data_IF_555157027849
#
_entry.id   IF_555157027849
#
_cell.length_a   1.000
_cell.length_b   1.000
_cell.length_c   1.000
_cell.angle_alpha   90.00
_cell.angle_beta   90.00
_cell.angle_gamma   90.00
#
_symmetry.space_group_name_H-M   'P 1'
#
loop_
_entity.id
_entity.type
_entity.pdbx_description
1 polymer ?
#
# COMPACT_ATOMS: atom_id res chain seq x y z
N UNK A 1 23.42 5.75 24.63
CA UNK A 1 22.85 6.70 23.43
C UNK A 1 21.93 5.71 22.58
N UNK A 2 21.31 5.31 22.26
CA UNK A 2 20.44 4.79 21.79
C UNK A 2 18.69 5.00 21.54
N UNK A 3 18.94 6.07 20.86
CA UNK A 3 17.83 6.74 20.59
C UNK A 3 16.86 5.94 19.53
N UNK A 4 15.86 4.90 20.07
CA UNK A 4 14.91 3.97 19.21
C UNK A 4 13.87 5.14 18.45
N UNK A 5 14.10 5.12 17.57
CA UNK A 5 12.85 6.30 16.71
C UNK A 5 11.49 6.22 17.40
N UNK A 6 10.81 6.87 17.97
CA UNK A 6 9.64 6.92 18.38
C UNK A 6 8.64 7.07 17.18
N UNK A 7 8.62 6.35 16.44
CA UNK A 7 7.07 6.29 15.62
C UNK A 7 5.98 7.56 16.15
N UNK A 8 5.55 8.72 15.44
CA UNK A 8 5.35 9.97 16.07
C UNK A 8 3.39 9.11 15.87
N UNK A 9 2.95 9.60 16.93
CA UNK A 9 1.75 9.23 17.02
C UNK A 9 1.03 9.60 16.14
N UNK A 10 0.09 9.37 15.09
CA UNK A 10 -0.28 9.57 14.08
C UNK A 10 -1.22 11.17 14.79
N UNK A 11 -1.37 12.22 14.57
CA UNK A 11 -1.22 13.14 14.79
C UNK A 11 -2.03 14.52 14.15
N UNK A 12 -2.31 13.84 12.92
CA UNK A 12 -2.75 14.91 12.19
C UNK A 12 -3.60 14.06 10.69
N UNK A 13 -4.70 14.06 10.00
CA UNK A 13 -4.72 13.83 8.58
C UNK A 13 -3.34 14.35 7.61
N UNK A 14 -2.42 15.30 8.09
CA UNK A 14 -1.64 15.56 6.88
C UNK A 14 -0.54 14.57 7.48
N UNK A 15 -0.55 14.28 8.75
CA UNK A 15 0.27 13.13 9.09
C UNK A 15 0.26 11.74 7.90
N UNK A 16 -1.07 11.76 7.83
CA UNK A 16 -1.59 10.39 7.23
C UNK A 16 -1.33 10.47 5.74
N UNK A 17 -1.20 11.71 5.09
CA UNK A 17 -0.98 11.92 3.55
C UNK A 17 0.42 12.18 3.47
N UNK A 18 1.04 12.51 4.24
CA UNK A 18 2.38 12.29 3.92
C UNK A 18 3.23 10.88 4.03
N UNK A 19 2.71 10.04 5.07
CA UNK A 19 2.87 8.51 5.15
C UNK A 19 2.38 8.08 3.77
N UNK A 20 1.11 8.08 2.92
CA UNK A 20 0.82 7.62 1.93
C UNK A 20 1.36 7.58 0.91
N UNK A 21 1.98 8.94 0.67
CA UNK A 21 3.27 9.41 -0.39
C UNK A 21 4.26 8.37 0.09
N UNK A 22 4.68 8.75 0.98
CA UNK A 22 6.27 7.61 1.35
C UNK A 22 5.74 6.41 0.67
N UNK A 23 5.10 6.13 1.57
CA UNK A 23 4.48 4.30 1.22
C UNK A 23 4.65 4.27 -0.41
N UNK A 24 3.74 4.98 -0.95
CA UNK A 24 3.92 5.08 -2.69
C UNK A 24 5.02 5.07 -3.09
N UNK A 25 6.15 6.32 -2.72
CA UNK A 25 7.51 6.41 -3.19
C UNK A 25 8.21 4.66 -3.34
N UNK A 26 8.08 4.23 -1.92
CA UNK A 26 9.03 2.93 -1.43
C UNK A 26 7.93 1.74 -2.18
N UNK A 27 7.37 1.55 -2.80
CA UNK A 27 6.53 0.57 -3.21
C UNK A 27 6.69 0.53 -5.02
N UNK A 28 7.16 2.18 -5.47
CA UNK A 28 7.52 2.74 -7.04
C UNK A 28 9.13 2.39 -6.85
N UNK A 29 10.10 2.64 -6.28
CA UNK A 29 11.64 2.24 -6.05
C UNK A 29 11.60 0.72 -5.88
N UNK A 30 10.54 0.23 -4.96
CA UNK A 30 10.73 -1.19 -5.03
C UNK A 30 10.38 -2.20 -5.90
N UNK A 31 9.43 -1.61 -7.02
CA UNK A 31 9.18 -2.02 -7.92
C UNK A 31 10.20 -2.17 -9.08
N UNK A 32 10.63 -0.89 -9.39
CA UNK A 32 11.92 -0.76 -10.22
C UNK A 32 13.33 -1.71 -9.77
N UNK A 33 13.47 -1.45 -8.79
CA UNK A 33 14.60 -2.94 -8.04
C UNK A 33 14.13 -4.05 -8.14
N UNK A 34 12.41 -4.79 -7.62
CA UNK A 34 12.15 -5.83 -8.84
C UNK A 34 12.40 -5.97 -9.97
N UNK A 35 12.17 -4.90 -10.56
CA UNK A 35 12.39 -5.10 -12.01
C UNK A 35 13.58 -5.19 -12.72
N UNK A 36 14.56 -5.15 -12.04
CA UNK A 36 16.32 -5.49 -12.39
C UNK A 36 16.50 -6.81 -12.02
N UNK A 37 15.97 -7.33 -11.03
CA UNK A 37 15.80 -8.55 -10.29
C UNK A 37 16.63 -9.10 -9.35
N UNK A 38 16.63 -7.46 -8.52
CA UNK A 38 17.34 -7.42 -6.74
C UNK A 38 15.53 -8.17 -6.64
N UNK A 39 15.97 -8.37 -5.34
CA UNK A 39 14.97 -8.84 -4.08
C UNK A 39 14.71 -7.90 -3.18
N UNK A 40 13.56 -7.20 -2.88
CA UNK A 40 12.77 -6.35 -2.41
C UNK A 40 12.27 -7.18 -1.45
N UNK A 41 13.04 -6.45 0.19
CA UNK A 41 12.63 -6.57 1.37
C UNK A 41 10.67 -5.77 2.09
N UNK A 42 9.66 -7.20 1.35
CA UNK A 42 8.20 -6.55 2.13
C UNK A 42 7.89 -7.03 3.37
N UNK A 43 9.21 -7.52 4.18
CA UNK A 43 8.60 -7.92 5.65
C UNK A 43 8.39 -6.98 6.61
N UNK A 44 7.27 -7.21 6.95
CA UNK A 44 6.50 -6.05 8.14
C UNK A 44 5.65 -4.69 8.02
N UNK A 45 5.71 -5.29 6.37
CA UNK A 45 4.61 -3.71 5.65
C UNK A 45 3.56 -4.21 6.00
N UNK A 46 2.62 -5.83 6.20
CA UNK A 46 1.36 -5.17 6.66
C UNK A 46 1.35 -4.39 8.08
N UNK A 47 2.17 -4.54 9.05
CA UNK A 47 2.07 -4.06 10.26
C UNK A 47 2.49 -2.80 9.97
N UNK A 48 3.26 -1.87 9.35
CA UNK A 48 3.11 -1.24 9.26
C UNK A 48 2.05 -0.35 8.15
N UNK A 49 1.09 -0.56 7.51
CA UNK A 49 -0.03 -0.40 6.58
C UNK A 49 -0.88 -0.48 7.60
N UNK A 50 -1.64 -1.33 8.25
CA UNK A 50 -2.99 -1.36 9.42
C UNK A 50 -3.33 -0.08 10.17
N UNK A 51 -2.15 0.52 11.61
CA UNK A 51 -2.37 1.33 12.05
C UNK A 51 -3.05 2.59 10.77
N UNK A 52 -1.79 2.57 10.02
CA UNK A 52 -2.55 3.49 8.72
C UNK A 52 -4.00 3.34 8.16
N UNK A 53 -4.52 2.36 7.97
CA UNK A 53 -5.56 2.77 7.49
C UNK A 53 -6.75 2.36 8.75
N UNK A 54 -6.61 1.92 9.63
CA UNK A 54 -7.62 1.90 11.01
C UNK A 54 -7.54 3.64 11.33
N UNK A 55 -6.24 4.45 11.26
CA UNK A 55 -6.83 5.60 11.41
C UNK A 55 -7.87 6.60 10.54
N UNK A 56 -7.19 5.64 9.24
CA UNK A 56 -8.23 6.71 8.17
C UNK A 56 -9.87 6.36 8.01
N UNK A 57 -9.91 5.35 8.62
CA UNK A 57 -11.31 4.15 9.04
C UNK A 57 -12.11 5.14 10.51
N UNK A 58 -11.15 5.55 10.59
CA UNK A 58 -10.98 6.63 12.02
C UNK A 58 -11.68 8.25 11.86
N UNK A 59 -11.58 8.87 10.00
CA UNK A 59 -11.62 10.00 10.17
C UNK A 59 -12.91 10.24 9.99
N UNK A 60 -13.49 11.90 9.72
CA UNK A 60 -14.60 11.99 9.65
C UNK A 60 -14.78 11.60 7.67
N UNK A 61 -16.15 11.40 7.21
CA UNK A 61 -16.05 11.18 5.86
C UNK A 61 -16.06 11.83 4.99
N UNK A 62 -16.22 13.21 4.96
CA UNK A 62 -15.09 14.54 4.33
C UNK A 62 -13.42 14.30 3.43
N UNK A 63 -12.98 13.92 5.11
CA UNK A 63 -11.63 13.78 5.12
C UNK A 63 -11.04 12.67 4.82
N UNK A 64 -11.88 11.28 5.08
CA UNK A 64 -11.32 10.07 4.55
C UNK A 64 -11.58 9.88 2.76
N UNK A 65 -12.80 10.34 2.47
CA UNK A 65 -13.11 11.02 0.87
C UNK A 65 -11.72 11.48 0.45
N UNK A 66 -11.41 12.81 1.04
CA UNK A 66 -10.06 13.35 0.33
C UNK A 66 -9.23 12.68 -0.15
N UNK A 67 -8.87 11.44 1.08
CA UNK A 67 -7.50 10.08 0.80
C UNK A 67 -7.68 9.32 -0.37
N UNK A 68 -9.12 9.23 -0.64
CA UNK A 68 -9.38 7.78 -1.72
C UNK A 68 -8.33 8.02 -3.10
N UNK A 69 -8.27 8.79 -3.76
CA UNK A 69 -7.23 8.73 -4.88
C UNK A 69 -6.19 8.31 -4.64
N UNK A 70 -5.74 9.06 -3.17
CA UNK A 70 -4.54 8.55 -2.80
C UNK A 70 -3.77 6.97 -2.69
N UNK A 71 -5.40 6.51 -2.06
CA UNK A 71 -5.27 5.18 -1.87
C UNK A 71 -5.75 4.06 -3.00
N UNK A 72 -5.78 4.94 -3.94
CA UNK A 72 -6.22 3.75 -5.45
C UNK A 72 -4.66 4.07 -5.73
N UNK A 73 -4.18 5.00 -5.48
CA UNK A 73 -2.46 4.99 -5.79
C UNK A 73 -1.93 3.89 -5.69
N UNK A 74 -2.09 3.80 -4.23
CA UNK A 74 -1.17 2.56 -3.16
C UNK A 74 -1.49 1.36 -3.69
N UNK A 75 -2.70 1.53 -3.98
CA UNK A 75 -3.31 -0.29 -4.31
C UNK A 75 -2.54 -0.34 -5.40
N UNK A 76 -2.86 0.25 -6.49
CA UNK A 76 -2.50 0.08 -7.86
C UNK A 76 -0.31 -0.12 -8.06
N UNK A 77 -0.39 0.49 -7.32
CA UNK A 77 1.53 0.78 -6.57
C UNK A 77 2.02 -0.75 -6.72
N UNK A 78 1.22 -1.25 -5.18
CA UNK A 78 1.40 -2.78 -4.75
C UNK A 78 0.66 -3.85 -5.69
N UNK A 79 -0.45 -3.91 -6.49
CA UNK A 79 -0.59 -4.83 -7.55
C UNK A 79 0.61 -4.50 -8.85
N UNK A 80 1.44 -3.78 -8.87
CA UNK A 80 2.11 -4.03 -9.99
C UNK A 80 3.35 -4.50 -9.25
N UNK A 81 3.70 -4.06 -7.80
CA UNK A 81 4.90 -4.94 -7.23
C UNK A 81 4.64 -5.92 -7.29
N UNK A 82 3.49 -6.76 -6.86
CA UNK A 82 2.92 -8.26 -7.42
C UNK A 82 2.90 -8.96 -8.28
N UNK A 83 2.70 -7.87 -9.37
CA UNK A 83 2.81 -8.94 -10.38
C UNK A 83 4.09 -8.60 -11.50
N UNK A 84 5.06 -7.67 -11.02
CA UNK A 84 6.58 -8.00 -10.76
C UNK A 84 7.09 -9.00 -10.42
N UNK A 85 6.60 -9.17 -9.04
CA UNK A 85 7.24 -10.55 -8.35
C UNK A 85 6.98 -12.06 -9.04
N UNK A 86 5.26 -11.54 -9.39
CA UNK A 86 5.24 -13.15 -10.17
C UNK A 86 5.84 -13.36 -11.67
N UNK A 87 6.25 -12.31 -12.39
CA UNK A 87 6.83 -12.45 -13.51
C UNK A 87 8.22 -12.38 -13.33
N UNK A 88 9.03 -12.15 -12.55
CA UNK A 88 10.13 -12.31 -12.06
C UNK A 88 10.89 -13.28 -11.21
N UNK A 89 9.72 -13.83 -10.12
CA UNK A 89 9.87 -15.18 -9.54
C UNK A 89 8.65 -16.30 -9.37
N UNK A 90 8.24 -15.94 -10.48
CA UNK A 90 6.71 -16.82 -10.76
C UNK A 90 7.06 -18.43 -10.62
N UNK A 91 8.19 -18.83 -11.13
CA UNK A 91 8.66 -20.28 -11.01
C UNK A 91 9.28 -20.79 -9.71
N UNK A 92 9.49 -19.65 -9.04
CA UNK A 92 9.60 -20.18 -7.56
C UNK A 92 8.63 -19.94 -6.30
N UNK A 93 7.58 -18.83 -6.92
CA UNK A 93 6.44 -18.39 -6.14
C UNK A 93 5.16 -18.98 -6.03
N UNK A 94 4.99 -19.60 -6.87
CA UNK A 94 3.56 -20.86 -7.02
C UNK A 94 2.20 -20.32 -6.55
N UNK A 95 1.98 -19.28 -6.96
CA UNK A 95 0.29 -18.38 -6.39
C UNK A 95 -0.40 -17.78 -7.10
N UNK A 96 -0.95 -18.19 -8.29
CA UNK A 96 -2.09 -17.14 -8.90
C UNK A 96 -3.66 -17.11 -7.99
N UNK A 97 -3.76 -17.72 -7.07
CA UNK A 97 -4.52 -17.06 -6.44
C UNK A 97 -5.04 -15.93 -5.50
N UNK A 98 -3.89 -15.68 -5.19
CA UNK A 98 -3.66 -14.43 -3.91
C UNK A 98 -4.31 -12.84 -5.08
N UNK A 99 -4.07 -13.23 -5.83
CA UNK A 99 -4.61 -11.39 -6.64
C UNK A 99 -6.14 -11.76 -7.40
N UNK A 100 -6.45 -12.47 -7.37
CA UNK A 100 -8.27 -12.41 -7.69
C UNK A 100 -8.75 -11.41 -6.64
N UNK A 101 -8.36 -12.59 -5.14
CA UNK A 101 -8.88 -11.67 -4.11
C UNK A 101 -8.66 -10.19 -4.20
N UNK A 102 -7.76 -9.41 -4.94
CA UNK A 102 -7.27 -7.82 -4.56
C UNK A 102 -7.91 -7.33 -5.87
N UNK A 103 -8.06 -7.72 -6.90
CA UNK A 103 -8.83 -7.46 -8.24
C UNK A 103 -10.69 -6.90 -7.27
N UNK A 104 -11.07 -8.06 -6.82
CA UNK A 104 -12.60 -7.88 -6.41
C UNK A 104 -12.67 -6.52 -4.97
N UNK A 105 -11.07 -6.52 -4.23
CA UNK A 105 -11.37 -5.71 -3.47
C UNK A 105 -11.36 -4.12 -3.84
N UNK A 106 -10.40 -3.84 -4.91
CA UNK A 106 -10.06 -2.46 -5.74
C UNK A 106 -11.82 -2.17 -6.65
N UNK A 107 -12.31 -3.34 -7.43
CA UNK A 107 -13.45 -2.81 -8.00
C UNK A 107 -14.66 -2.71 -7.04
N UNK A 108 -14.46 -3.01 -5.88
CA UNK A 108 -15.73 -2.74 -4.93
C UNK A 108 -15.34 -1.27 -4.39
N UNK A 109 -14.33 -0.69 -4.07
CA UNK A 109 -14.33 0.83 -4.00
C UNK A 109 -14.32 1.37 -5.73
N UNK A 110 -14.26 0.88 -6.54
CA UNK A 110 -14.40 2.13 -7.80
C UNK A 110 -16.18 1.59 -8.15
N UNK A 111 -16.81 0.62 -8.03
CA UNK A 111 -17.81 0.55 -8.25
C UNK A 111 -19.09 1.34 -6.85
N UNK A 112 -18.34 1.72 -5.53
CA UNK A 112 -19.44 2.56 -4.96
C UNK A 112 -19.08 4.16 -5.14
N UNK A 113 -18.38 4.59 -6.01
CA UNK A 113 -18.72 5.80 -6.32
C UNK A 113 -19.74 6.60 -7.84
N UNK A 114 -20.57 5.19 -8.19
CA UNK A 114 -21.77 5.64 -8.75
C UNK A 114 -22.99 5.73 -7.80
N UNK A 115 -23.36 5.65 -6.63
CA UNK A 115 -24.15 5.60 -6.23
C UNK A 115 -24.26 6.99 -5.00
#
# INVERSE_FOLDING_TARGET
>A
MTEHGTIPTLAAPADIDQTLESLLSLLTSGEETLATGEMVDLYGLEREIKPILDAILALPAPQARALLPKLERVLAALDKVAGTLERVHGDKLGGRETHATRIRAAQAYRSGKDM
#
